data_IF_164759069891
#
_entry.id   IF_164759069891
#
_cell.length_a   1.000
_cell.length_b   1.000
_cell.length_c   1.000
_cell.angle_alpha   90.00
_cell.angle_beta   90.00
_cell.angle_gamma   90.00
#
_symmetry.space_group_name_H-M   'P 1'
#
loop_
_entity.id
_entity.type
_entity.pdbx_description
1 polymer ?
#
# COMPACT_ATOMS: atom_id res chain seq x y z
N UNK A 1 7.23 3.75 -1.97
CA UNK A 1 7.65 1.95 -2.49
C UNK A 1 8.75 1.83 -2.25
N UNK A 2 9.50 2.21 -1.53
CA UNK A 2 10.60 1.42 -0.92
C UNK A 2 11.08 2.09 0.27
N UNK A 3 12.14 1.27 0.91
CA UNK A 3 12.83 1.57 2.51
C UNK A 3 12.89 3.74 2.56
N UNK A 4 13.45 3.58 1.29
CA UNK A 4 13.88 5.36 1.44
C UNK A 4 12.69 6.23 1.27
N UNK A 5 11.76 6.05 0.19
CA UNK A 5 10.81 6.78 0.04
C UNK A 5 9.70 6.69 1.52
N UNK A 6 9.79 5.46 2.44
CA UNK A 6 8.76 5.28 3.29
C UNK A 6 10.01 6.07 4.81
N UNK A 7 11.00 6.04 4.91
CA UNK A 7 11.95 7.16 5.21
C UNK A 7 11.34 8.57 5.45
N UNK A 8 10.91 9.25 3.82
CA UNK A 8 10.58 10.81 3.91
C UNK A 8 9.39 10.63 3.76
N UNK A 9 8.48 9.61 4.43
CA UNK A 9 6.48 10.07 4.32
C UNK A 9 7.02 9.97 5.85
N UNK A 10 8.32 9.45 6.89
CA UNK A 10 7.96 9.28 8.54
C UNK A 10 8.40 10.73 8.55
N UNK A 11 9.78 11.34 7.92
CA UNK A 11 10.04 12.03 8.15
C UNK A 11 9.60 13.80 8.22
N UNK A 12 8.36 13.55 6.66
CA UNK A 12 7.60 14.59 6.20
C UNK A 12 6.09 14.46 7.35
N UNK A 13 6.11 13.81 9.07
CA UNK A 13 5.56 13.92 9.58
C UNK A 13 3.96 13.10 9.16
N UNK A 14 3.69 12.22 8.39
CA UNK A 14 2.59 11.26 7.90
C UNK A 14 2.49 9.94 9.10
N UNK A 15 1.13 10.00 9.19
CA UNK A 15 0.94 9.17 10.35
C UNK A 15 0.94 7.68 10.11
N UNK A 16 1.49 7.50 8.81
CA UNK A 16 1.42 5.86 8.41
C UNK A 16 2.03 5.77 6.80
N UNK A 17 2.62 4.61 6.85
CA UNK A 17 3.43 4.38 5.40
C UNK A 17 2.32 3.45 4.91
N UNK A 18 2.26 3.49 3.79
CA UNK A 18 1.45 2.15 2.85
C UNK A 18 2.26 1.48 1.79
N UNK A 19 2.37 0.38 1.56
CA UNK A 19 2.80 -0.40 0.41
C UNK A 19 1.86 -1.34 -0.15
N UNK A 20 1.91 -0.58 -1.31
CA UNK A 20 0.96 -1.56 -2.34
C UNK A 20 1.83 -2.54 -3.74
N UNK A 21 1.22 -3.06 -4.37
CA UNK A 21 1.44 -4.18 -4.69
C UNK A 21 2.10 -3.47 -6.15
N UNK A 22 0.75 -2.69 -7.22
CA UNK A 22 1.52 -1.81 -7.21
C UNK A 22 2.76 -1.29 -7.85
N UNK A 23 2.66 -0.68 -6.49
CA UNK A 23 4.71 0.05 -6.57
C UNK A 23 5.69 -1.11 -6.24
N UNK A 24 5.38 -1.78 -5.52
CA UNK A 24 6.01 -3.61 -5.48
C UNK A 24 6.79 -3.76 -6.60
N UNK A 25 5.73 -4.33 -7.70
CA UNK A 25 5.98 -4.69 -8.67
C UNK A 25 7.00 -3.62 -9.69
N UNK A 26 6.04 -2.66 -10.09
CA UNK A 26 7.24 -1.64 -10.36
C UNK A 26 8.11 -1.03 -10.11
N UNK A 27 9.01 -1.04 -8.68
CA UNK A 27 10.16 -0.91 -8.11
C UNK A 27 10.92 -1.84 -7.87
N UNK A 28 10.39 -3.25 -7.44
CA UNK A 28 11.14 -4.27 -7.40
C UNK A 28 11.44 -5.11 -8.86
N UNK A 29 10.64 -5.01 -9.21
CA UNK A 29 10.99 -6.11 -10.74
C UNK A 29 10.41 -5.61 -11.83
N UNK A 30 10.13 -4.33 -12.24
CA UNK A 30 9.79 -3.71 -13.49
C UNK A 30 8.37 -4.34 -14.33
N UNK A 31 7.98 -4.62 -13.16
CA UNK A 31 6.85 -5.17 -14.56
C UNK A 31 5.63 -4.74 -13.62
N UNK A 32 4.15 -4.66 -14.51
CA UNK A 32 3.16 -4.06 -14.48
C UNK A 32 2.19 -4.93 -12.96
N UNK A 33 1.10 -3.99 -12.61
CA UNK A 33 0.54 -4.73 -11.46
C UNK A 33 -0.72 -5.16 -12.22
N UNK A 34 -0.14 -6.73 -12.54
CA UNK A 34 -1.23 -7.75 -13.16
C UNK A 34 -0.95 -8.94 -12.07
N UNK A 35 -0.66 -9.01 -10.99
CA UNK A 35 -1.19 -10.58 -9.59
C UNK A 35 0.50 -11.32 -10.31
N UNK A 36 1.18 -10.04 -10.42
CA UNK A 36 2.83 -10.98 -10.79
C UNK A 36 3.82 -11.04 -9.59
N UNK A 37 3.39 -10.20 -8.75
CA UNK A 37 4.05 -10.55 -7.60
C UNK A 37 4.01 -11.39 -6.63
N UNK A 38 4.46 -12.37 -5.87
CA UNK A 38 4.44 -13.10 -5.02
C UNK A 38 4.21 -12.85 -3.42
N UNK A 39 3.30 -13.31 -2.69
CA UNK A 39 3.45 -13.28 -1.19
C UNK A 39 4.81 -12.87 -0.81
N UNK A 40 5.72 -13.82 -1.19
CA UNK A 40 7.36 -13.78 -0.41
C UNK A 40 7.92 -12.33 -0.86
N UNK A 41 7.42 -12.33 -2.50
CA UNK A 41 8.08 -10.53 -2.77
C UNK A 41 7.25 -9.61 -1.90
N UNK A 42 6.24 -9.55 -1.75
CA UNK A 42 5.17 -8.35 -1.09
C UNK A 42 5.84 -8.65 0.98
N UNK A 43 6.18 -9.83 0.96
CA UNK A 43 6.53 -10.18 2.79
C UNK A 43 7.75 -9.43 2.67
N UNK A 44 8.69 -9.75 2.01
CA UNK A 44 9.97 -9.66 1.87
C UNK A 44 10.40 -7.89 2.15
N UNK A 45 9.55 -6.91 0.96
CA UNK A 45 9.81 -5.72 0.89
C UNK A 45 8.63 -4.67 1.78
N UNK A 46 7.97 -5.55 2.34
CA UNK A 46 6.92 -5.04 3.80
C UNK A 46 7.83 -5.00 4.64
N UNK A 47 8.55 -6.25 5.23
CA UNK A 47 9.72 -6.39 6.11
C UNK A 47 11.00 -5.28 5.86
N UNK A 48 11.26 -4.79 5.27
CA UNK A 48 12.44 -4.29 4.37
C UNK A 48 12.17 -2.55 5.14
N UNK A 49 10.49 -2.17 4.46
CA UNK A 49 9.85 -0.84 4.83
C UNK A 49 9.68 -1.00 6.36
N UNK A 50 9.06 -1.73 7.16
CA UNK A 50 9.08 -1.97 8.33
C UNK A 50 10.31 -1.09 9.31
N UNK A 51 11.37 -2.08 8.81
CA UNK A 51 12.88 -1.78 9.17
C UNK A 51 13.30 -0.61 9.32
N UNK A 52 12.55 -0.01 8.29
CA UNK A 52 13.41 1.65 7.98
C UNK A 52 12.82 2.47 8.81
N UNK A 53 11.45 2.54 9.02
CA UNK A 53 10.68 3.55 9.77
C UNK A 53 10.77 3.28 11.49
N UNK A 54 10.78 4.02 12.22
CA UNK A 54 10.69 4.16 13.40
C UNK A 54 9.55 4.47 14.38
N UNK A 55 8.74 4.67 13.84
CA UNK A 55 7.61 5.31 14.95
C UNK A 55 6.08 5.60 14.23
N UNK A 56 6.00 4.93 12.97
CA UNK A 56 4.41 4.99 12.39
C UNK A 56 4.35 3.77 11.65
N UNK A 57 3.20 3.07 12.28
CA UNK A 57 2.28 2.01 10.95
C UNK A 57 2.81 1.72 9.84
N UNK A 58 3.01 0.72 9.02
CA UNK A 58 3.31 0.54 7.68
C UNK A 58 2.07 -0.62 7.59
N UNK A 59 1.30 -0.62 6.53
CA UNK A 59 0.06 -1.02 6.07
C UNK A 59 0.48 -1.56 4.77
N UNK A 60 0.10 -3.20 4.49
CA UNK A 60 0.36 -3.57 3.12
C UNK A 60 -0.60 -3.91 1.99
N UNK A 61 -0.45 -3.94 1.33
CA UNK A 61 -1.19 -4.69 0.38
C UNK A 61 -1.23 -6.57 -0.30
N UNK A 62 -2.06 -7.10 0.38
CA UNK A 62 -2.03 -8.38 0.43
C UNK A 62 -2.76 -9.21 -0.95
N UNK A 63 -2.91 -8.36 -1.58
CA UNK A 63 -3.19 -8.97 -2.86
C UNK A 63 -4.96 -9.45 -2.68
N UNK A 64 -5.81 -10.84 -3.40
CA UNK A 64 -5.91 -11.52 -2.85
C UNK A 64 -6.22 -12.40 -1.78
N UNK A 65 -4.96 -12.37 -1.33
CA UNK A 65 -4.66 -13.28 -0.15
C UNK A 65 -3.79 -14.75 -0.54
N UNK A 66 -3.19 -14.13 -2.18
CA UNK A 66 -2.24 -15.25 -2.43
C UNK A 66 -2.81 -16.45 -2.73
N UNK A 67 -3.84 -16.83 -2.49
CA UNK A 67 -4.93 -18.22 -2.83
C UNK A 67 -6.34 -18.29 -2.10
N UNK A 68 -6.47 -18.97 -1.58
CA UNK A 68 -7.87 -19.93 -1.07
C UNK A 68 -8.25 -19.46 0.39
N UNK A 69 -9.15 -19.37 1.40
CA UNK A 69 -9.03 -19.06 2.52
C UNK A 69 -8.20 -19.51 3.67
N UNK A 70 -7.35 -20.85 3.35
CA UNK A 70 -6.68 -21.89 3.61
C UNK A 70 -5.32 -20.80 4.01
N UNK A 71 -5.24 -20.32 2.75
CA UNK A 71 -3.61 -20.01 2.10
C UNK A 71 -3.70 -18.31 2.90
N UNK A 72 -4.57 -17.96 3.43
CA UNK A 72 -4.80 -16.50 4.32
C UNK A 72 -4.28 -16.83 5.42
N UNK A 73 -4.25 -17.91 6.09
CA UNK A 73 -3.80 -18.19 7.61
C UNK A 73 -2.20 -18.14 7.31
N UNK A 74 -1.66 -18.50 6.20
CA UNK A 74 0.21 -18.45 5.95
C UNK A 74 0.28 -16.80 5.85
N UNK A 75 -0.76 -16.20 4.78
CA UNK A 75 -0.33 -14.98 4.21
C UNK A 75 -0.34 -14.01 5.68
N UNK A 76 -1.60 -14.09 6.34
CA UNK A 76 -1.59 -13.10 7.74
C UNK A 76 -0.49 -13.02 8.57
N UNK A 77 -0.01 -14.32 8.45
CA UNK A 77 0.89 -14.79 9.72
C UNK A 77 2.79 -14.11 9.27
N UNK A 78 2.67 -14.29 7.96
CA UNK A 78 3.91 -14.16 7.60
C UNK A 78 4.21 -12.66 7.36
N UNK A 79 3.02 -11.74 7.20
CA UNK A 79 2.78 -9.76 7.30
C UNK A 79 3.21 -9.59 8.45
N UNK A 80 2.61 -10.63 9.74
CA UNK A 80 2.87 -9.68 11.26
C UNK A 80 4.22 -10.29 11.05
N UNK A 81 4.74 -11.11 10.82
CA UNK A 81 6.29 -11.40 11.45
C UNK A 81 7.11 -10.44 10.70
N UNK A 82 6.78 -9.71 9.56
CA UNK A 82 6.94 -8.95 8.97
C UNK A 82 6.72 -7.42 9.73
N UNK A 83 5.99 -7.55 10.61
CA UNK A 83 5.89 -6.34 11.25
C UNK A 83 5.30 -5.32 11.00
N UNK A 84 4.46 -5.73 9.86
CA UNK A 84 3.22 -4.32 8.79
C UNK A 84 2.11 -4.89 10.19
N UNK A 85 1.69 -3.29 10.48
CA UNK A 85 0.28 -3.20 11.53
C UNK A 85 -0.53 -3.89 10.99
N UNK A 86 -1.13 -3.94 9.71
CA UNK A 86 -2.39 -4.10 9.19
C UNK A 86 -2.07 -4.51 7.95
N UNK A 87 -3.10 -5.09 7.10
CA UNK A 87 -3.02 -5.46 5.35
C UNK A 87 -4.28 -4.89 5.06
N UNK A 88 -4.28 -5.23 3.68
CA UNK A 88 -5.48 -5.07 3.10
C UNK A 88 -5.96 -6.18 2.18
N UNK A 89 -7.08 -6.87 2.19
CA UNK A 89 -7.39 -7.90 1.29
C UNK A 89 -8.40 -7.62 0.14
N UNK A 90 -8.33 -7.91 -1.15
CA UNK A 90 -9.24 -7.59 -2.11
C UNK A 90 -10.18 -9.21 -2.58
N UNK A 91 -11.49 -8.86 -2.85
CA UNK A 91 -11.72 -9.59 -3.73
C UNK A 91 -11.74 -10.06 -5.12
N UNK A 92 -10.64 -9.23 -6.06
CA UNK A 92 -10.36 -9.65 -7.01
C UNK A 92 -9.76 -11.03 -7.46
N UNK A 93 -10.31 -11.50 -8.74
CA UNK A 93 -10.14 -13.03 -9.18
C UNK A 93 -7.95 -12.49 -9.62
N UNK A 94 -7.46 -13.52 -9.77
CA UNK A 94 -6.30 -13.29 -10.22
C UNK A 94 -6.03 -12.29 -11.40
N UNK A 95 -5.16 -12.13 -11.69
CA UNK A 95 -4.85 -11.12 -12.72
C UNK A 95 -5.82 -9.65 -13.14
N UNK A 96 -5.79 -8.63 -12.15
CA UNK A 96 -6.52 -7.90 -11.36
C UNK A 96 -5.22 -7.13 -13.02
N UNK A 97 -6.23 -5.92 -13.46
CA UNK A 97 -5.82 -5.08 -14.60
C UNK A 97 -5.69 -5.92 -15.40
N UNK A 98 -6.39 -7.06 -16.36
CA UNK A 98 -5.90 -7.77 -17.18
C UNK A 98 -7.53 -7.58 -17.76
N UNK A 99 -7.45 -7.44 -19.30
CA UNK A 99 -9.21 -7.17 -19.80
C UNK A 99 -9.65 -8.52 -19.58
N UNK A 100 -9.49 -9.51 -19.60
CA UNK A 100 -10.12 -10.69 -19.77
C UNK A 100 -10.41 -11.31 -17.96
N UNK A 101 -10.06 -11.07 -17.07
CA UNK A 101 -10.00 -11.26 -15.61
C UNK A 101 -10.82 -10.84 -14.63
N UNK A 102 -11.30 -9.24 -15.32
CA UNK A 102 -11.72 -8.38 -14.41
C UNK A 102 -12.96 -9.25 -13.87
N UNK A 103 -13.10 -9.55 -12.91
CA UNK A 103 -14.01 -10.21 -12.23
C UNK A 103 -13.91 -10.21 -10.52
N UNK A 104 -14.97 -10.08 -9.46
CA UNK A 104 -14.90 -9.91 -8.40
C UNK A 104 -15.42 -11.93 -7.89
N UNK A 105 -14.39 -12.10 -7.11
CA UNK A 105 -14.96 -13.53 -6.13
C UNK A 105 -16.51 -13.21 -5.62
N UNK A 106 -17.26 -14.74 -5.39
CA UNK A 106 -18.61 -14.30 -4.96
C UNK A 106 -18.41 -13.79 -3.57
N UNK A 107 -19.04 -12.71 -3.02
CA UNK A 107 -19.66 -11.94 -2.11
C UNK A 107 -19.62 -13.53 -0.81
N UNK A 108 -19.85 -14.26 -0.85
CA UNK A 108 -19.81 -15.63 0.19
C UNK A 108 -18.17 -16.18 0.44
N UNK A 109 -17.62 -16.19 -1.01
CA UNK A 109 -16.14 -16.54 -0.98
C UNK A 109 -15.24 -15.32 -0.42
N UNK A 110 -15.94 -14.31 -0.26
CA UNK A 110 -14.95 -13.57 -0.03
C UNK A 110 -14.93 -13.28 1.69
N UNK A 111 -16.75 -13.46 2.31
CA UNK A 111 -16.96 -13.68 3.59
C UNK A 111 -16.62 -14.79 4.14
N UNK A 112 -15.52 -15.43 3.90
CA UNK A 112 -15.17 -16.60 4.66
C UNK A 112 -13.53 -16.06 4.38
N UNK A 113 -12.94 -15.55 3.35
CA UNK A 113 -11.52 -15.23 3.11
C UNK A 113 -11.10 -13.96 4.48
N UNK A 114 -12.18 -12.99 4.30
CA UNK A 114 -12.27 -12.18 5.48
C UNK A 114 -12.27 -12.80 6.78
N UNK A 115 -12.58 -13.56 7.50
CA UNK A 115 -13.44 -14.35 8.46
C UNK A 115 -11.49 -15.21 8.30
N UNK A 116 -11.52 -16.24 7.51
CA UNK A 116 -10.00 -16.57 7.91
C UNK A 116 -8.91 -15.98 8.00
N UNK A 117 -8.95 -14.96 7.70
CA UNK A 117 -8.01 -13.64 7.95
C UNK A 117 -7.98 -13.18 9.32
N UNK A 118 -9.33 -12.76 9.71
CA UNK A 118 -9.85 -12.63 10.93
C UNK A 118 -8.97 -13.52 12.22
N UNK A 119 -9.28 -15.10 11.69
CA UNK A 119 -9.05 -16.32 13.13
C UNK A 119 -7.61 -16.17 13.17
N UNK A 120 -6.87 -16.23 11.57
CA UNK A 120 -5.50 -16.21 11.53
C UNK A 120 -4.55 -15.42 12.13
N UNK A 121 -4.94 -14.28 12.57
CA UNK A 121 -4.14 -13.19 13.56
C UNK A 121 -3.97 -13.37 14.59
N UNK A 122 -2.84 -13.30 15.14
CA UNK A 122 -2.05 -13.54 16.37
C UNK A 122 -2.85 -11.97 16.96
N UNK A 123 -2.05 -11.13 16.59
CA UNK A 123 -2.05 -9.41 17.55
C UNK A 123 -3.72 -9.29 17.28
N UNK A 124 -4.40 -9.19 18.40
CA UNK A 124 -5.55 -9.02 17.87
C UNK A 124 -5.61 -6.64 17.63
N UNK A 125 -4.49 -6.05 17.44
CA UNK A 125 -4.27 -4.76 17.35
C UNK A 125 -4.13 -4.71 15.70
N UNK A 126 -3.92 -5.92 14.87
CA UNK A 126 -2.98 -6.25 13.61
C UNK A 126 -4.51 -6.31 12.65
N UNK A 127 -4.49 -4.71 11.80
CA UNK A 127 -5.79 -4.69 10.97
C UNK A 127 -5.97 -5.21 10.08
N UNK A 128 -7.64 -5.71 9.75
CA UNK A 128 -7.66 -5.99 8.47
C UNK A 128 -8.57 -5.12 7.68
N UNK A 129 -7.61 -5.36 6.79
CA UNK A 129 -9.07 -4.03 5.91
C UNK A 129 -9.57 -4.79 4.93
N UNK A 130 -10.73 -5.26 4.51
CA UNK A 130 -11.04 -5.61 3.55
C UNK A 130 -12.02 -4.89 2.39
N UNK A 131 -11.18 -5.44 1.20
CA UNK A 131 -11.29 -4.31 0.15
C UNK A 131 -12.18 -5.27 -1.10
N UNK A 132 -13.30 -4.41 -1.59
CA UNK A 132 -13.58 -4.90 -2.90
C UNK A 132 -13.98 -3.77 -4.07
N UNK A 133 -13.87 -4.24 -4.94
CA UNK A 133 -13.44 -3.83 -6.81
C UNK A 133 -14.85 -3.89 -7.34
N UNK A 134 -15.51 -4.48 -6.90
CA UNK A 134 -17.17 -4.38 -7.48
C UNK A 134 -17.50 -3.12 -8.22
N UNK A 135 -17.46 -2.04 -7.40
CA UNK A 135 -17.31 -0.15 -7.79
C UNK A 135 -16.93 -0.16 -9.23
N UNK A 136 -15.52 -0.58 -9.65
CA UNK A 136 -15.16 -0.16 -10.60
C UNK A 136 -15.35 -1.12 -11.91
N UNK A 137 -14.84 -2.38 -11.48
CA UNK A 137 -15.02 -3.78 -12.24
C UNK A 137 -16.43 -3.90 -13.48
N UNK A 138 -15.72 -4.21 -14.74
CA UNK A 138 -17.05 -4.35 -15.68
C UNK A 138 -17.83 -5.06 -15.19
N UNK A 139 -19.42 -5.32 -15.30
CA UNK A 139 -19.90 -5.94 -14.48
C UNK A 139 -20.17 -6.37 -12.99
N UNK A 140 -19.48 -5.64 -12.60
CA UNK A 140 -19.50 -5.25 -10.75
C UNK A 140 -20.45 -5.03 -9.87
N UNK A 141 -21.60 -4.79 -10.69
CA UNK A 141 -22.70 -4.30 -10.45
C UNK A 141 -23.38 -2.59 -9.36
N UNK A 142 -21.50 -1.96 -9.40
CA UNK A 142 -21.45 -0.46 -9.54
C UNK A 142 -21.41 -0.06 -7.55
N UNK A 143 -22.20 1.36 -7.24
CA UNK A 143 -22.09 1.55 -5.64
C UNK A 143 -22.78 0.85 -4.90
N UNK A 144 -24.03 -0.01 -5.55
CA UNK A 144 -24.67 -0.73 -4.32
C UNK A 144 -23.91 -2.16 -4.15
N UNK A 145 -23.54 -2.30 -5.04
CA UNK A 145 -22.77 -3.27 -5.18
C UNK A 145 -21.49 -3.58 -4.06
N UNK A 146 -20.65 -2.47 -4.18
CA UNK A 146 -19.97 -2.33 -3.51
C UNK A 146 -20.49 -1.79 -1.63
N UNK A 147 -21.44 -1.08 -1.59
CA UNK A 147 -21.69 -1.50 -0.23
C UNK A 147 -22.47 -2.63 0.56
N UNK A 148 -23.07 -3.26 -0.62
CA UNK A 148 -23.59 -4.80 0.02
C UNK A 148 -22.39 -5.74 0.37
N UNK A 149 -21.12 -5.46 -0.11
CA UNK A 149 -19.97 -5.96 -0.21
C UNK A 149 -19.69 -5.77 1.33
N UNK A 150 -19.32 -4.30 1.28
CA UNK A 150 -18.50 -3.83 2.50
C UNK A 150 -19.26 -4.20 3.90
N UNK A 151 -20.44 -3.87 3.65
CA UNK A 151 -21.11 -4.69 4.75
C UNK A 151 -21.21 -5.99 5.51
N UNK A 152 -21.10 -7.40 4.63
CA UNK A 152 -20.62 -8.44 4.76
C UNK A 152 -19.48 -8.38 4.99
N UNK A 153 -18.46 -7.84 4.43
CA UNK A 153 -17.47 -7.99 5.21
C UNK A 153 -16.72 -7.65 6.40
N UNK A 154 -17.50 -6.48 6.49
CA UNK A 154 -17.46 -5.68 8.32
C UNK A 154 -18.05 -6.35 8.63
N UNK A 155 -19.23 -7.01 8.53
CA UNK A 155 -20.06 -8.27 9.43
C UNK A 155 -19.19 -9.54 9.92
N UNK A 156 -18.27 -9.56 8.54
CA UNK A 156 -17.58 -11.17 9.21
C UNK A 156 -16.37 -10.87 9.61
N UNK A 157 -16.08 -9.50 10.29
CA UNK A 157 -14.87 -9.36 11.40
C UNK A 157 -13.78 -7.91 10.64
N UNK A 158 -14.10 -7.83 9.49
CA UNK A 158 -13.24 -6.96 8.93
C UNK A 158 -12.88 -5.65 10.44
N UNK A 159 -11.58 -5.15 10.12
CA UNK A 159 -11.82 -4.04 11.01
C UNK A 159 -11.83 -2.41 10.22
N UNK A 160 -11.88 -2.49 9.03
CA UNK A 160 -11.83 -1.45 8.11
C UNK A 160 -12.42 -2.28 6.72
N UNK A 161 -13.66 -0.99 5.95
CA UNK A 161 -14.09 -1.52 4.74
C UNK A 161 -13.20 -0.80 3.68
N UNK A 162 -13.15 -1.20 2.23
CA UNK A 162 -12.43 -0.43 1.11
C UNK A 162 -12.83 -0.64 0.19
N UNK A 163 -14.17 0.73 -0.32
CA UNK A 163 -14.78 0.52 -1.86
C UNK A 163 -13.68 0.82 -2.88
N UNK A 164 -13.18 -0.06 -3.45
CA UNK A 164 -12.21 0.32 -4.16
C UNK A 164 -12.53 0.78 -5.33
N UNK A 165 -12.25 2.36 -6.30
CA UNK A 165 -12.57 2.68 -7.51
C UNK A 165 -13.95 3.70 -7.11
N UNK A 166 -14.68 3.36 -5.91
CA UNK A 166 -15.37 4.58 -5.11
C UNK A 166 -14.87 6.35 -5.43
N UNK A 167 -14.86 7.16 -6.14
CA UNK A 167 -14.33 8.25 -5.68
C UNK A 167 -15.03 9.39 -5.25
N UNK A 168 -14.50 10.76 -4.99
CA UNK A 168 -15.21 12.19 -4.72
C UNK A 168 -16.02 12.72 -6.23
N UNK A 169 -17.17 12.51 -5.83
CA UNK A 169 -17.95 12.79 -4.93
C UNK A 169 -19.06 11.48 -4.12
N UNK A 170 -18.77 10.61 -4.87
CA UNK A 170 -19.56 9.11 -4.60
C UNK A 170 -19.02 8.69 -3.30
N UNK A 171 -17.95 8.73 -2.91
CA UNK A 171 -17.55 8.51 -1.72
C UNK A 171 -18.33 9.06 -0.38
N UNK A 172 -18.22 10.29 -0.22
CA UNK A 172 -19.25 10.92 0.44
C UNK A 172 -21.04 10.92 0.74
N UNK A 173 -21.16 9.99 0.02
CA UNK A 173 -22.61 9.37 -0.70
C UNK A 173 -22.81 8.18 0.16
N UNK A 174 -21.56 7.36 -0.13
CA UNK A 174 -21.07 6.16 0.35
C UNK A 174 -20.84 5.71 1.90
N UNK A 175 -19.75 6.45 2.06
CA UNK A 175 -18.93 6.59 3.67
C UNK A 175 -20.34 6.20 4.48
N UNK A 176 -21.18 7.26 4.92
CA UNK A 176 -22.19 7.45 5.86
C UNK A 176 -23.29 6.28 5.37
N UNK A 177 -23.44 5.17 4.59
CA UNK A 177 -24.25 3.67 4.39
C UNK A 177 -23.41 3.01 5.22
N UNK A 178 -21.97 3.07 5.61
CA UNK A 178 -20.75 2.40 5.96
C UNK A 178 -21.07 2.41 7.80
N UNK A 179 -21.29 1.25 8.88
CA UNK A 179 -20.99 0.96 9.89
C UNK A 179 -19.31 1.41 10.59
N UNK A 180 -18.76 0.99 9.36
CA UNK A 180 -17.71 0.55 9.36
C UNK A 180 -16.22 1.55 8.75
N UNK A 181 -15.20 1.70 9.92
CA UNK A 181 -13.99 3.10 9.15
C UNK A 181 -13.99 2.40 7.64
N UNK A 182 -14.01 3.71 6.74
CA UNK A 182 -13.76 3.42 5.13
C UNK A 182 -12.20 3.81 4.81
N UNK A 183 -11.44 2.96 4.24
CA UNK A 183 -10.37 3.33 3.74
C UNK A 183 -10.91 3.86 2.18
N UNK A 184 -10.04 4.76 1.49
CA UNK A 184 -9.89 5.15 -0.27
C UNK A 184 -8.92 4.78 -0.70
N UNK A 185 -8.71 5.28 -2.18
CA UNK A 185 -7.39 5.57 -2.71
C UNK A 185 -7.76 7.23 -2.83
N UNK A 186 -6.51 8.02 -3.25
CA UNK A 186 -6.54 8.93 -3.89
C UNK A 186 -7.18 9.12 -4.99
N UNK A 187 -7.78 10.54 -5.53
CA UNK A 187 -8.59 10.66 -6.54
C UNK A 187 -8.11 12.02 -7.51
N UNK A 188 -8.21 12.23 -8.72
CA UNK A 188 -8.37 13.44 -8.76
C UNK A 188 -9.31 14.41 -8.61
N UNK A 189 -9.13 15.31 -8.14
CA UNK A 189 -10.23 16.30 -7.11
C UNK A 189 -10.45 15.83 -5.99
N UNK A 190 -10.11 15.12 -5.38
CA UNK A 190 -9.46 14.57 -4.00
C UNK A 190 -8.83 15.63 -2.71
N UNK A 191 -9.11 15.99 -1.99
CA UNK A 191 -8.26 16.54 -1.29
C UNK A 191 -8.84 15.66 0.39
N UNK A 192 -7.83 15.59 1.22
CA UNK A 192 -7.64 15.41 2.39
C UNK A 192 -9.21 15.77 3.45
N UNK A 193 -9.35 17.52 3.26
CA UNK A 193 -10.76 17.67 3.70
C UNK A 193 -11.87 17.10 3.50
N UNK A 194 -11.83 16.74 2.04
CA UNK A 194 -13.26 16.43 1.56
C UNK A 194 -13.22 14.88 1.43
N UNK A 195 -12.35 13.92 1.81
CA UNK A 195 -12.28 12.56 2.22
C UNK A 195 -12.61 12.79 3.95
N UNK A 196 -12.20 13.45 4.43
CA UNK A 196 -12.48 13.02 6.23
C UNK A 196 -13.99 14.08 6.22
N UNK A 197 -13.96 14.93 5.57
CA UNK A 197 -15.81 15.62 5.67
C UNK A 197 -16.37 14.39 5.13
N UNK A 198 -16.16 13.55 4.15
CA UNK A 198 -17.36 12.41 3.72
C UNK A 198 -16.90 11.07 4.77
N UNK A 199 -16.47 11.37 5.75
CA UNK A 199 -16.08 10.04 7.03
C UNK A 199 -15.21 9.14 6.48
N UNK A 200 -14.10 9.51 5.94
CA UNK A 200 -13.00 8.64 5.34
C UNK A 200 -11.71 8.32 6.58
N UNK A 201 -11.35 7.19 6.71
CA UNK A 201 -10.54 7.51 7.94
C UNK A 201 -8.83 7.02 7.63
N UNK A 202 -8.90 6.53 6.56
CA UNK A 202 -7.62 6.36 5.68
C UNK A 202 -7.76 6.55 4.19
N UNK A 203 -6.91 7.33 4.03
CA UNK A 203 -6.41 7.26 2.53
C UNK A 203 -5.28 7.33 1.40
N UNK A 204 -4.94 5.87 1.13
CA UNK A 204 -4.02 5.86 0.07
C UNK A 204 -3.51 6.10 -1.14
N UNK A 205 -2.24 6.62 -0.81
CA UNK A 205 -1.98 7.85 -1.91
C UNK A 205 -0.67 6.72 -2.89
N UNK A 206 -0.81 5.53 -3.30
CA UNK A 206 -0.73 4.10 -3.65
C UNK A 206 0.91 4.55 -4.59
N UNK A 207 0.39 5.69 -5.69
CA UNK A 207 1.51 5.74 -6.47
C UNK A 207 2.37 7.50 -6.61
N UNK A 208 1.82 7.97 -5.55
CA UNK A 208 2.15 9.46 -5.55
C UNK A 208 3.64 9.66 -5.96
N UNK A 209 4.61 8.78 -4.89
CA UNK A 209 6.00 9.09 -4.85
C UNK A 209 6.81 8.17 -5.95
N UNK A 210 6.59 7.17 -6.08
CA UNK A 210 6.56 6.44 -7.59
C UNK A 210 6.92 7.45 -8.60
N UNK A 211 5.22 7.71 -9.00
CA UNK A 211 5.37 8.30 -10.14
C UNK A 211 6.52 10.15 -10.26
N UNK A 212 6.77 10.55 -9.16
CA UNK A 212 7.43 11.55 -8.57
C UNK A 212 8.82 11.32 -8.73
N UNK A 213 9.49 10.01 -8.25
CA UNK A 213 10.64 9.58 -8.30
C UNK A 213 10.92 9.47 -10.22
N UNK A 214 9.92 8.08 -10.84
CA UNK A 214 10.28 7.91 -12.38
C UNK A 214 10.57 9.18 -13.10
N UNK A 215 9.49 10.35 -12.94
CA UNK A 215 9.87 11.39 -13.73
C UNK A 215 11.35 12.33 -13.24
N UNK A 216 11.28 12.31 -11.85
CA UNK A 216 12.77 12.73 -11.83
C UNK A 216 14.37 12.38 -12.11
N UNK A 217 14.18 10.84 -11.83
CA UNK A 217 15.27 9.98 -12.79
C UNK A 217 15.11 10.51 -14.54
N UNK A 218 14.34 10.39 -14.54
CA UNK A 218 13.72 10.41 -16.12
C UNK A 218 14.79 11.96 -16.54
N UNK A 219 14.15 13.00 -16.04
CA UNK A 219 14.73 14.00 -16.31
C UNK A 219 16.39 14.56 -15.97
N UNK A 220 16.64 13.61 -14.99
CA UNK A 220 18.12 13.50 -14.91
C UNK A 220 19.18 13.08 -15.49
N UNK A 221 18.51 11.84 -16.22
CA UNK A 221 19.04 10.90 -17.30
C UNK A 221 19.28 11.78 -18.67
N UNK A 222 17.94 12.48 -18.83
CA UNK A 222 17.89 12.95 -20.10
C UNK A 222 19.15 14.26 -20.19
N UNK A 223 19.21 15.38 -19.08
CA UNK A 223 20.31 16.37 -18.60
C UNK A 223 21.94 15.71 -18.67
N UNK A 224 22.00 14.47 -18.10
CA UNK A 224 23.40 14.23 -17.65
C UNK A 224 23.69 13.63 -19.63
N UNK A 225 22.41 13.07 -19.59
CA UNK A 225 23.41 12.47 -21.33
C UNK A 225 23.68 13.76 -22.64
N UNK A 226 22.96 14.78 -22.24
CA UNK A 226 23.09 15.99 -22.89
C UNK A 226 24.43 17.03 -22.72
N UNK A 227 24.87 17.23 -21.72
CA UNK A 227 25.76 17.36 -21.03
C UNK A 227 26.86 16.88 -20.88
N UNK A 228 27.05 15.32 -20.42
CA UNK A 228 28.56 14.32 -19.83
C UNK A 228 28.96 14.68 -19.29
N UNK A 229 27.72 15.64 -18.02
CA UNK A 229 28.80 16.27 -16.81
C UNK A 229 27.64 16.39 -15.29
N UNK A 230 28.42 15.92 -14.59
CA UNK A 230 27.84 15.99 -13.58
C UNK A 230 27.18 17.43 -12.86
N UNK A 231 27.86 18.50 -12.82
CA UNK A 231 27.98 19.90 -12.82
C UNK A 231 26.53 20.52 -13.42
N UNK A 232 26.17 19.71 -14.32
CA UNK A 232 24.99 19.63 -15.21
C UNK A 232 23.20 19.65 -14.40
N UNK A 233 23.56 18.78 -13.10
CA UNK A 233 22.49 18.69 -12.42
C UNK A 233 22.53 18.70 -10.83
N UNK A 234 23.24 19.77 -11.16
CA UNK A 234 23.60 20.64 -9.52
C UNK A 234 22.01 21.15 -9.39
N UNK A 235 22.01 21.09 -7.93
CA UNK A 235 20.54 21.43 -7.69
C UNK A 235 19.39 20.42 -7.80
N UNK A 236 19.48 19.31 -8.78
CA UNK A 236 19.11 18.30 -8.71
C UNK A 236 19.04 16.79 -8.33
N UNK A 237 19.56 17.05 -7.57
CA UNK A 237 20.34 15.61 -6.40
C UNK A 237 20.32 15.76 -5.16
N UNK A 238 20.16 15.25 -4.24
CA UNK A 238 21.16 15.58 -2.96
C UNK A 238 22.26 15.07 -2.64
N UNK A 239 22.93 16.18 -2.20
CA UNK A 239 24.55 16.14 -1.45
C UNK A 239 25.09 14.94 -1.29
N UNK A 240 25.75 13.92 -1.16
CA UNK A 240 25.98 12.60 -0.77
C UNK A 240 25.87 12.77 1.29
N UNK A 241 26.46 13.97 1.24
CA UNK A 241 26.56 13.61 2.91
C UNK A 241 25.23 14.15 3.53
N UNK A 242 24.41 14.77 2.56
CA UNK A 242 23.32 14.70 3.47
C UNK A 242 22.20 13.65 3.11
N UNK A 243 22.56 13.23 2.01
CA UNK A 243 21.94 11.14 1.89
C UNK A 243 22.43 10.63 2.88
N UNK A 244 23.61 10.52 3.40
CA UNK A 244 24.46 9.84 4.05
C UNK A 244 23.95 9.63 5.79
N UNK A 245 23.80 11.21 5.90
CA UNK A 245 23.04 11.42 7.29
C UNK A 245 21.90 10.96 7.39
N UNK A 246 20.65 10.98 6.51
CA UNK A 246 19.78 10.49 6.36
C UNK A 246 19.14 9.09 6.19
N UNK A 247 20.34 8.28 6.04
CA UNK A 247 20.09 7.08 5.81
C UNK A 247 20.94 6.80 7.04
N UNK A 248 21.69 7.86 7.75
CA UNK A 248 22.11 7.26 9.41
C UNK A 248 23.38 6.49 9.38
N UNK A 249 24.38 7.07 8.37
CA UNK A 249 25.52 6.78 8.13
C UNK A 249 26.60 7.17 9.42
N UNK A 250 26.06 8.26 10.00
CA UNK A 250 27.21 8.38 11.31
C UNK A 250 26.96 8.14 12.50
N UNK A 251 25.48 7.45 12.47
CA UNK A 251 25.55 6.35 13.82
C UNK A 251 26.20 5.20 13.47
N UNK A 252 26.07 4.57 12.28
CA UNK A 252 26.76 3.45 11.78
C UNK A 252 28.65 3.20 12.09
N UNK A 253 29.01 4.71 11.75
CA UNK A 253 30.45 5.30 12.17
C UNK A 253 31.02 5.58 13.83
N UNK A 254 29.61 5.88 14.45
CA UNK A 254 29.75 5.99 15.57
C UNK A 254 29.82 5.03 16.62
N UNK A 255 28.82 3.67 16.28
CA UNK A 255 28.72 1.97 16.53
C UNK A 255 30.59 1.39 15.87
N UNK A 256 31.21 2.11 15.21
CA UNK A 256 32.20 0.90 14.77
C UNK A 256 33.72 1.68 15.89
N UNK A 257 33.36 2.88 15.86
CA UNK A 257 34.58 3.78 16.52
C UNK A 257 34.38 3.06 18.32
N UNK A 258 33.45 2.69 18.70
CA UNK A 258 32.65 2.38 20.12
C UNK A 258 33.39 0.96 20.32
N UNK A 259 33.80 0.19 19.09
CA UNK A 259 34.11 -1.13 19.05
C UNK A 259 35.73 -1.09 18.20
N UNK A 260 36.16 -0.18 18.38
CA UNK A 260 37.20 -0.22 17.89
C UNK A 260 37.86 -0.49 16.06
N UNK A 261 36.69 -0.21 15.96
CA UNK A 261 36.39 -0.63 14.15
C UNK A 261 37.38 1.45 13.65
N UNK A 262 38.08 1.24 12.86
CA UNK A 262 38.66 2.87 12.70
C UNK A 262 38.61 2.67 10.67
#
# INVERSE_FOLDING_TARGET
YDAVSARLVERAGFPAVYIGSYATAASRLGLPDAGLVSMREMVDHAAAVVGAVQGIPVIADAENGFGSAVTLWRTVNEFERAGVAGIHLEDHEFGKHLPVTGRVLSKAEMVEKVRAAVEARRDPAFVIIARTDAGWLRGGGGLDEAVDRCLAYGAAGADMVFPAGVRSPALGALAPRLPYPVCAVDSPGSTVARDEAAGVKLVLYYSLLLFAAHRAVGETLVAFRAHGDRGALEGRHTPEAEFDEFIGLPKIQALAARHGLQ
#
